data_IF_230328616653
#
_entry.id   IF_230328616653
#
_cell.length_a   1.000
_cell.length_b   1.000
_cell.length_c   1.000
_cell.angle_alpha   90.00
_cell.angle_beta   90.00
_cell.angle_gamma   90.00
#
_symmetry.space_group_name_H-M   'P 1'
#
loop_
_entity.id
_entity.type
_entity.pdbx_description
1 polymer ?
#
# COMPACT_ATOMS: atom_id res chain seq x y z
N UNK A 1 16.95 1.78 -10.36
CA UNK A 1 16.62 1.73 -11.64
C UNK A 1 15.00 2.57 -11.52
N UNK A 2 15.12 2.97 -12.39
CA UNK A 2 13.40 3.19 -12.63
C UNK A 2 13.06 2.44 -13.21
N UNK A 3 11.69 2.34 -13.03
CA UNK A 3 10.75 1.45 -14.25
C UNK A 3 8.97 1.70 -14.76
N UNK A 4 8.78 1.94 -15.63
CA UNK A 4 7.82 2.17 -16.34
C UNK A 4 6.65 0.95 -16.75
N UNK A 5 5.58 0.88 -16.81
CA UNK A 5 4.98 -0.05 -17.17
C UNK A 5 3.64 0.69 -17.84
N UNK A 6 3.48 0.17 -19.39
CA UNK A 6 1.81 0.52 -19.79
C UNK A 6 1.14 -0.75 -20.29
N UNK A 7 -0.19 -0.50 -19.94
CA UNK A 7 -1.05 -1.45 -20.21
C UNK A 7 -2.41 -0.84 -20.37
N UNK A 8 -2.92 -2.02 -21.62
CA UNK A 8 -4.28 -1.61 -22.00
C UNK A 8 -5.75 -2.07 -21.10
N UNK A 9 -6.73 -0.67 -21.31
CA UNK A 9 -7.26 -1.38 -20.31
C UNK A 9 -8.57 -1.54 -20.96
N UNK A 10 -9.38 -2.82 -20.94
CA UNK A 10 -10.49 -3.10 -21.93
C UNK A 10 -11.41 -3.15 -21.49
N UNK A 11 -11.92 -2.96 -20.35
CA UNK A 11 -13.22 -2.53 -19.25
C UNK A 11 -13.08 -1.92 -17.81
N UNK A 12 -14.11 -1.12 -17.78
CA UNK A 12 -14.59 -0.61 -16.19
C UNK A 12 -13.92 -1.17 -15.26
N UNK A 13 -13.90 -2.46 -14.91
CA UNK A 13 -13.81 -3.59 -13.90
C UNK A 13 -12.00 -3.65 -13.94
N UNK A 14 -11.22 -3.68 -14.80
CA UNK A 14 -9.76 -3.51 -14.93
C UNK A 14 -9.24 -1.99 -14.45
N UNK A 15 -10.35 -0.96 -14.76
CA UNK A 15 -10.20 0.22 -14.56
C UNK A 15 -10.21 0.68 -13.43
N UNK A 16 -11.01 -0.16 -12.65
CA UNK A 16 -11.45 -0.20 -10.94
C UNK A 16 -10.03 -0.84 -10.39
N UNK A 17 -10.40 -2.31 -10.78
CA UNK A 17 -8.86 -3.26 -10.30
C UNK A 17 -7.87 -2.34 -10.43
N UNK A 18 -7.36 -1.40 -11.40
CA UNK A 18 -6.12 -1.16 -10.95
C UNK A 18 -6.44 0.26 -9.98
N UNK A 19 -7.65 1.11 -10.18
CA UNK A 19 -6.77 2.20 -9.51
C UNK A 19 -7.62 2.00 -7.65
N UNK A 20 -8.14 0.88 -7.12
CA UNK A 20 -8.07 0.11 -6.02
C UNK A 20 -6.81 -0.55 -6.22
N UNK A 21 -6.11 -1.13 -6.19
CA UNK A 21 -4.86 -1.84 -6.38
C UNK A 21 -3.63 -0.72 -5.71
N UNK A 22 -3.15 0.29 -6.83
CA UNK A 22 -2.20 1.44 -6.63
C UNK A 22 -2.93 2.47 -5.47
N UNK A 23 -4.19 2.78 -5.01
CA UNK A 23 -4.81 3.27 -4.16
C UNK A 23 -4.68 2.82 -3.17
N UNK A 24 -4.38 1.73 -2.39
CA UNK A 24 -4.31 1.19 -1.42
C UNK A 24 -2.73 0.72 -1.32
N UNK A 25 -2.14 0.39 -2.37
CA UNK A 25 -0.31 -0.14 -2.22
C UNK A 25 0.18 1.48 -1.38
N UNK A 26 -0.41 2.87 -2.27
CA UNK A 26 0.06 3.85 -2.07
C UNK A 26 -0.61 4.34 -0.84
N UNK A 27 -1.84 4.32 -0.32
CA UNK A 27 -2.02 4.31 1.44
C UNK A 27 -1.05 3.84 2.17
N UNK A 28 -0.88 2.02 1.66
CA UNK A 28 -0.12 1.68 2.92
C UNK A 28 1.40 1.76 3.40
N UNK A 29 1.82 1.90 1.90
CA UNK A 29 3.28 3.12 2.19
C UNK A 29 3.49 3.92 2.64
N UNK A 30 2.32 4.89 2.74
CA UNK A 30 2.54 6.21 3.38
C UNK A 30 2.54 5.85 4.28
N UNK A 31 1.22 5.32 4.95
CA UNK A 31 0.92 4.63 6.53
C UNK A 31 2.52 4.37 7.27
N UNK A 32 3.29 3.32 6.11
CA UNK A 32 4.20 3.07 6.98
C UNK A 32 5.23 3.78 7.10
N UNK A 33 5.37 4.85 6.54
CA UNK A 33 6.49 5.18 6.06
C UNK A 33 5.97 6.86 7.41
N UNK A 34 4.65 6.87 7.39
CA UNK A 34 4.31 8.31 8.83
C UNK A 34 4.82 7.44 9.78
N UNK A 35 4.64 6.34 10.43
CA UNK A 35 5.06 5.70 11.66
C UNK A 35 6.34 5.48 12.19
N UNK A 36 6.79 5.06 10.87
CA UNK A 36 8.94 5.24 10.99
C UNK A 36 9.24 6.64 11.24
N UNK A 37 8.48 7.35 10.40
CA UNK A 37 9.10 8.65 10.35
C UNK A 37 8.90 9.04 12.22
N UNK A 38 7.08 9.03 12.56
CA UNK A 38 7.35 9.47 13.87
C UNK A 38 8.28 8.45 14.95
N UNK A 39 8.59 7.26 14.79
CA UNK A 39 9.34 6.73 15.56
C UNK A 39 10.54 7.52 15.82
N UNK A 40 11.43 7.82 14.42
CA UNK A 40 12.50 8.41 14.50
C UNK A 40 12.69 9.54 15.03
N UNK A 41 11.56 10.52 14.86
CA UNK A 41 11.08 11.93 15.81
C UNK A 41 11.13 12.06 17.37
N UNK A 42 10.67 10.86 17.79
CA UNK A 42 10.50 10.63 19.13
C UNK A 42 11.80 9.84 19.85
N UNK A 43 12.76 9.51 18.66
CA UNK A 43 13.94 8.74 19.07
C UNK A 43 13.75 7.44 19.47
N UNK A 44 12.82 6.79 19.11
CA UNK A 44 12.15 5.38 18.94
C UNK A 44 12.96 4.44 17.93
N UNK A 45 13.21 3.23 18.14
CA UNK A 45 13.90 1.68 17.38
C UNK A 45 12.40 2.28 16.34
N UNK A 46 12.88 2.48 14.90
CA UNK A 46 11.98 2.31 13.76
C UNK A 46 11.75 0.96 13.60
N UNK A 47 10.08 0.58 14.33
CA UNK A 47 9.61 -0.35 13.85
C UNK A 47 9.20 -1.37 12.86
N UNK A 48 9.19 -2.54 13.09
CA UNK A 48 8.67 -3.51 11.63
C UNK A 48 7.54 -3.77 11.40
N UNK A 49 6.79 -2.86 10.45
CA UNK A 49 5.62 -2.94 10.18
C UNK A 49 4.68 -3.56 8.91
N UNK A 50 3.87 -4.55 8.87
CA UNK A 50 3.64 -5.45 7.99
C UNK A 50 2.05 -4.53 8.09
N UNK A 51 1.66 -4.82 6.22
CA UNK A 51 0.54 -4.36 6.22
C UNK A 51 -0.75 -4.71 6.42
N UNK A 52 -1.03 -6.08 7.13
CA UNK A 52 -1.51 -6.92 7.66
C UNK A 52 -2.17 -6.34 8.76
N UNK A 53 -1.69 -5.54 9.87
CA UNK A 53 -1.75 -4.61 11.16
C UNK A 53 -2.90 -3.75 10.66
N UNK A 54 -2.97 -3.27 9.35
CA UNK A 54 -3.95 -2.01 8.72
C UNK A 54 -4.98 -2.59 8.22
N UNK A 55 -5.32 -3.61 8.16
CA UNK A 55 -6.81 -3.95 7.46
C UNK A 55 -8.06 -4.51 8.38
N UNK A 56 -7.49 -4.44 9.85
CA UNK A 56 -8.53 -4.28 10.74
C UNK A 56 -9.39 -2.85 11.07
N UNK A 57 -8.71 -1.73 10.36
CA UNK A 57 -8.94 -0.33 10.87
C UNK A 57 -9.19 0.17 9.66
N UNK A 58 -8.76 -0.37 8.54
CA UNK A 58 -9.13 -0.05 6.80
C UNK A 58 -9.22 -1.87 6.03
N UNK A 59 -10.80 -1.35 6.07
CA UNK A 59 -11.29 -2.77 5.48
C UNK A 59 -11.18 -2.88 4.06
N UNK A 60 -10.96 -1.76 3.31
CA UNK A 60 -10.96 -1.63 1.92
C UNK A 60 -9.71 -2.52 1.09
N UNK A 61 -8.47 -2.53 2.82
CA UNK A 61 -6.90 -3.25 2.01
C UNK A 61 -7.43 -5.11 2.10
N UNK A 62 -8.45 -5.34 2.22
CA UNK A 62 -8.82 -6.90 1.91
C UNK A 62 -9.54 -6.62 0.61
N UNK A 63 -9.23 -5.87 -0.17
CA UNK A 63 -10.41 -5.77 -1.63
C UNK A 63 -9.74 -5.98 -2.50
N UNK A 64 -8.09 -5.98 -2.34
CA UNK A 64 -6.44 -6.10 -3.18
C UNK A 64 -6.31 -6.60 -3.32
N UNK A 65 -5.49 -7.28 -3.47
CA UNK A 65 -3.91 -8.58 -3.65
C UNK A 65 -3.14 -8.21 -2.51
N UNK A 66 -2.93 -9.66 -1.76
CA UNK A 66 -2.61 -9.28 -0.48
C UNK A 66 -0.81 -9.59 -0.74
N UNK A 67 -0.19 -9.93 -2.15
CA UNK A 67 1.26 -9.88 -2.42
C UNK A 67 1.59 -8.31 -2.87
N UNK A 68 0.14 -7.73 -3.71
CA UNK A 68 0.58 -6.76 -4.16
C UNK A 68 1.06 -5.57 -2.98
N UNK A 69 0.28 -5.75 -1.81
CA UNK A 69 -0.04 -4.97 -0.57
C UNK A 69 1.49 -5.36 0.08
N UNK A 70 1.97 -6.47 0.18
CA UNK A 70 3.00 -7.17 0.93
C UNK A 70 4.49 -6.28 0.46
N UNK A 71 4.55 -5.68 -1.28
CA UNK A 71 5.55 -5.89 -1.77
C UNK A 71 5.70 -4.22 -2.02
N UNK A 72 4.97 -3.73 -1.17
CA UNK A 72 5.21 -2.12 -1.28
C UNK A 72 6.13 -1.50 -0.38
#
# INVERSE_FOLDING_TARGET
MLKAYEYRIYNKAQEEFFKKTFGCCRFVWNKMLEEKLEALRQGKKVPRITPARYKKEYPFLREVDSIALANV
#
